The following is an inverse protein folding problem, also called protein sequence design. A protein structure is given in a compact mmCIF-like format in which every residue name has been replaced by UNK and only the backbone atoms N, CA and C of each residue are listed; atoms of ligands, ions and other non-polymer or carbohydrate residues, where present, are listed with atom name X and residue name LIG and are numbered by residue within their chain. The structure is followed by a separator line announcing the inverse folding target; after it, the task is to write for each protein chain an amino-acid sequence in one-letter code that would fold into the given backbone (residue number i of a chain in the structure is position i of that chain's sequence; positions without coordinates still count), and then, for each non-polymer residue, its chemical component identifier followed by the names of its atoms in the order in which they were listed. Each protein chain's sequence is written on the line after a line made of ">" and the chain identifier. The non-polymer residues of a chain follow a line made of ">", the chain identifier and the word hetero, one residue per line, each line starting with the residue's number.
data_IF_268135867157
#
_entry.id   IF_268135867157
#
_cell.length_a   1.000
_cell.length_b   1.000
_cell.length_c   1.000
_cell.angle_alpha   90.00
_cell.angle_beta   90.00
_cell.angle_gamma   90.00
#
_symmetry.space_group_name_H-M   'P 1'
#
loop_
_entity.id
_entity.type
_entity.pdbx_description
1 polymer ?
#
# COMPACT_ATOMS: atom_id res chain seq x y z
N UNK A 1 -1.58 -4.44 3.95
CA UNK A 1 -0.64 -4.94 3.12
C UNK A 1 0.67 -5.26 3.38
N UNK A 2 1.36 -6.84 2.93
CA UNK A 2 2.72 -6.71 3.12
C UNK A 2 3.06 -8.07 2.41
N UNK A 3 4.63 -8.10 2.16
CA UNK A 3 5.41 -8.82 1.55
C UNK A 3 6.25 -9.52 2.42
N UNK A 4 6.47 -10.73 2.25
CA UNK A 4 7.44 -11.65 3.04
C UNK A 4 8.61 -12.38 2.50
N UNK A 5 9.90 -12.16 2.26
CA UNK A 5 10.25 -13.19 1.19
C UNK A 5 10.70 -14.11 2.25
N UNK A 6 10.63 -15.56 1.70
CA UNK A 6 10.84 -16.52 2.25
C UNK A 6 11.88 -17.41 1.75
N UNK A 7 12.84 -18.23 2.49
CA UNK A 7 13.93 -19.55 2.05
C UNK A 7 13.61 -20.63 2.42
N UNK A 8 13.12 -21.71 1.89
CA UNK A 8 12.69 -23.26 2.01
C UNK A 8 14.03 -23.82 1.29
N UNK A 9 14.82 -24.19 2.00
CA UNK A 9 16.37 -24.58 1.25
C UNK A 9 17.05 -24.14 0.45
N UNK A 10 16.75 -24.22 -0.42
CA UNK A 10 17.60 -23.27 -1.87
C UNK A 10 16.24 -22.57 -2.77
N UNK A 11 15.22 -22.65 -2.29
CA UNK A 11 13.74 -22.25 -2.97
C UNK A 11 13.69 -21.44 -2.29
N UNK A 12 13.69 -19.92 -2.68
CA UNK A 12 12.76 -18.79 -2.42
C UNK A 12 11.22 -18.49 -2.45
N UNK A 13 10.43 -18.13 -1.52
CA UNK A 13 9.27 -18.29 -1.39
C UNK A 13 8.54 -16.47 -1.34
N UNK A 14 7.92 -16.12 -1.95
CA UNK A 14 7.82 -14.87 -1.70
C UNK A 14 6.14 -15.05 -1.80
N UNK A 15 5.60 -14.08 -0.67
CA UNK A 15 4.37 -14.07 -0.57
C UNK A 15 3.92 -12.76 -0.11
N UNK A 16 2.97 -12.59 -0.61
CA UNK A 16 1.76 -11.00 -0.44
C UNK A 16 0.73 -11.25 0.33
N UNK A 17 0.65 -10.73 1.35
CA UNK A 17 -0.55 -11.27 2.24
C UNK A 17 -0.73 -9.80 2.51
N UNK A 18 -2.23 -9.97 2.65
CA UNK A 18 -3.26 -9.60 3.43
C UNK A 18 -3.85 -9.54 4.89
N UNK A 19 -3.77 -8.74 5.32
CA UNK A 19 -3.94 -9.26 6.85
C UNK A 19 -4.95 -7.94 7.68
N UNK A 20 -5.94 -8.49 8.96
CA UNK A 20 -5.99 -7.31 9.21
C UNK A 20 -5.10 -7.51 11.19
N UNK A 21 -5.22 -6.09 11.01
CA UNK A 21 -4.59 -5.83 12.61
C UNK A 21 -5.35 -5.27 13.56
N UNK A 22 -5.64 -6.08 14.71
CA UNK A 22 -6.16 -5.75 16.07
C UNK A 22 -5.56 -5.81 16.75
N UNK A 23 -5.33 -4.53 17.80
CA UNK A 23 -4.49 -4.62 19.22
C UNK A 23 -3.43 -4.90 18.95
N UNK A 24 -2.78 -4.51 17.52
CA UNK A 24 -1.24 -4.70 17.28
C UNK A 24 -0.69 -5.49 16.71
N UNK A 25 -1.46 -6.65 16.67
CA UNK A 25 -1.47 -8.08 15.76
C UNK A 25 -1.97 -7.83 14.99
N UNK A 26 -0.84 -8.75 13.33
CA UNK A 26 -1.78 -8.77 11.79
C UNK A 26 -1.91 -10.78 11.78
N UNK A 27 -3.37 -10.51 11.59
CA UNK A 27 -3.92 -11.89 11.28
C UNK A 27 -4.28 -12.07 9.74
N UNK A 28 -3.20 -13.03 8.97
CA UNK A 28 -3.75 -13.00 7.75
C UNK A 28 -5.11 -13.77 7.46
N UNK A 29 -5.60 -12.94 6.36
CA UNK A 29 -6.29 -13.21 6.19
C UNK A 29 -6.48 -14.12 4.53
N UNK A 30 -5.97 -12.99 3.85
CA UNK A 30 -5.88 -13.81 2.08
C UNK A 30 -3.86 -13.57 1.55
N UNK A 31 -3.19 -14.21 0.88
CA UNK A 31 -1.93 -14.38 0.44
C UNK A 31 -2.18 -14.84 -1.29
N UNK A 32 -1.24 -14.56 -1.80
CA UNK A 32 -0.76 -14.74 -2.59
C UNK A 32 0.55 -15.29 -2.78
N UNK A 33 1.06 -16.79 -3.20
CA UNK A 33 1.98 -17.00 -3.53
C UNK A 33 2.56 -16.80 -4.86
N UNK A 34 3.70 -15.53 -4.83
CA UNK A 34 4.31 -15.50 -5.95
C UNK A 34 5.39 -16.12 -6.46
N UNK A 35 5.23 -17.61 -7.52
CA UNK A 35 6.33 -18.14 -8.57
C UNK A 35 7.45 -17.43 -9.01
N UNK A 36 6.99 -17.02 -9.00
CA UNK A 36 8.68 -15.74 -10.01
C UNK A 36 9.46 -14.92 -9.40
N UNK A 37 10.36 -14.75 -9.78
CA UNK A 37 11.98 -13.96 -9.15
C UNK A 37 11.36 -12.37 -9.85
N UNK A 38 10.41 -11.73 -9.06
CA UNK A 38 9.82 -10.31 -9.35
C UNK A 38 9.48 -9.56 -7.62
N UNK A 39 9.40 -8.67 -7.79
CA UNK A 39 8.41 -7.84 -7.00
C UNK A 39 6.60 -7.71 -7.37
N UNK A 40 5.79 -7.93 -5.88
CA UNK A 40 4.39 -7.94 -6.62
C UNK A 40 3.89 -6.78 -7.39
N UNK A 41 3.26 -7.44 -8.47
CA UNK A 41 3.14 -6.54 -9.57
C UNK A 41 2.17 -5.37 -8.98
N UNK A 42 1.71 -4.38 -9.69
CA UNK A 42 0.21 -3.37 -9.14
C UNK A 42 -0.91 -4.56 -9.43
N UNK A 43 -1.20 -5.58 -10.28
CA UNK A 43 -2.17 -6.25 -10.76
C UNK A 43 -2.06 -7.47 -9.77
N UNK A 44 -1.05 -7.96 -9.27
CA UNK A 44 -1.18 -9.08 -7.89
C UNK A 44 -1.46 -8.16 -6.92
N UNK A 45 -2.01 -6.86 -6.42
CA UNK A 45 -2.08 -6.27 -5.30
C UNK A 45 -3.44 -6.26 -5.54
N UNK A 46 -3.82 -5.42 -6.64
CA UNK A 46 -5.76 -5.79 -7.32
C UNK A 46 -5.95 -6.62 -6.98
N UNK A 47 -5.63 -7.75 -7.56
CA UNK A 47 -6.43 -8.80 -7.47
C UNK A 47 -6.46 -9.38 -6.30
N UNK A 48 -5.53 -9.26 -5.17
CA UNK A 48 -5.43 -10.01 -4.05
C UNK A 48 -6.65 -8.95 -3.27
N UNK A 49 -7.27 -7.64 -3.91
CA UNK A 49 -8.01 -6.68 -2.65
C UNK A 49 -9.30 -6.97 -3.44
N UNK A 50 -9.54 -6.89 -4.92
CA UNK A 50 -10.54 -7.44 -5.79
C UNK A 50 -11.11 -8.55 -4.89
N UNK A 51 -10.39 -9.94 -4.78
CA UNK A 51 -10.57 -11.09 -4.23
C UNK A 51 -11.05 -10.89 -2.60
N UNK A 52 -10.00 -10.01 -1.86
CA UNK A 52 -10.90 -9.73 -0.79
C UNK A 52 -12.29 -9.01 -0.47
N UNK A 53 -12.48 -8.04 -1.31
CA UNK A 53 -13.87 -6.87 -1.95
C UNK A 53 -15.04 -8.25 -2.24
N UNK A 54 -14.71 -8.91 -2.75
CA UNK A 54 -15.81 -10.02 -3.55
C UNK A 54 -16.12 -10.96 -2.20
N UNK A 55 -15.12 -11.21 -1.21
CA UNK A 55 -15.62 -12.27 0.24
C UNK A 55 -15.82 -11.43 1.53
N UNK A 56 -15.80 -10.44 1.11
CA UNK A 56 -15.66 -9.62 2.53
C UNK A 56 -17.06 -8.49 2.43
N UNK A 57 -17.06 -7.68 1.39
CA UNK A 57 -17.65 -6.90 0.49
C UNK A 57 -16.35 -5.12 0.79
N UNK A 58 -16.51 -4.30 0.20
CA UNK A 58 -15.87 -3.11 0.85
C UNK A 58 -16.16 -2.36 2.10
N UNK A 59 -17.33 -2.36 2.76
CA UNK A 59 -18.07 -1.72 3.68
C UNK A 59 -17.38 -2.65 4.84
N UNK A 60 -16.50 -3.85 4.72
CA UNK A 60 -15.69 -4.14 5.90
C UNK A 60 -14.39 -3.70 6.08
N UNK A 61 -13.91 -2.71 5.10
CA UNK A 61 -12.45 -2.06 4.92
C UNK A 61 -12.58 -0.03 5.53
N UNK A 62 -12.11 -0.13 6.61
CA UNK A 62 -11.76 1.24 7.12
C UNK A 62 -10.94 2.18 6.59
N UNK A 63 -9.55 1.20 6.23
CA UNK A 63 -8.71 1.37 5.38
C UNK A 63 -7.74 0.66 4.84
N UNK A 64 -6.17 0.82 4.46
CA UNK A 64 -5.61 -0.12 3.81
C UNK A 64 -4.43 0.37 4.35
N UNK A 65 -3.49 -0.15 5.21
CA UNK A 65 -2.14 0.34 5.63
C UNK A 65 -1.18 -0.44 4.17
N UNK A 66 0.09 0.31 4.21
CA UNK A 66 0.81 -0.63 3.58
C UNK A 66 2.05 0.09 3.82
N UNK A 67 3.28 -0.57 3.36
CA UNK A 67 4.68 0.12 3.87
C UNK A 67 5.32 0.92 1.79
N UNK A 68 6.41 1.35 1.66
CA UNK A 68 7.21 2.05 0.93
C UNK A 68 7.09 1.15 -0.46
N UNK A 69 7.21 0.03 -0.53
CA UNK A 69 7.28 -0.37 -1.41
C UNK A 69 5.88 -0.74 -2.21
N UNK A 70 4.44 -0.37 -1.71
CA UNK A 70 3.77 -0.45 -2.21
C UNK A 70 2.98 1.32 -3.06
N UNK A 71 4.20 1.71 -3.10
CA UNK A 71 3.19 2.86 -3.77
C UNK A 71 3.41 2.50 -5.57
N UNK A 72 1.90 2.88 -6.07
CA UNK A 72 2.21 2.92 -7.88
C UNK A 72 0.62 3.62 -7.98
N UNK A 73 1.35 4.11 -8.92
CA UNK A 73 -0.10 5.07 -9.98
C UNK A 73 -1.31 4.12 -10.21
N UNK A 74 -1.49 3.27 -10.62
CA UNK A 74 -2.47 2.32 -11.52
C UNK A 74 -3.24 1.71 -9.80
N UNK A 75 -2.44 1.21 -8.81
CA UNK A 75 -2.25 0.50 -7.53
C UNK A 75 -3.64 1.85 -6.78
N UNK A 76 -3.50 3.37 -6.86
CA UNK A 76 -3.86 4.36 -6.02
C UNK A 76 -5.29 4.88 -6.53
N UNK A 77 -5.28 4.74 -7.99
CA UNK A 77 -6.17 5.19 -8.35
C UNK A 77 -7.37 4.07 -8.85
N UNK A 78 -7.33 2.53 -7.93
CA UNK A 78 -8.14 1.74 -7.97
C UNK A 78 -8.41 2.19 -6.60
N UNK A 79 -7.74 2.19 -5.50
CA UNK A 79 -8.62 2.86 -4.44
C UNK A 79 -9.36 3.77 -4.42
N UNK A 80 -8.82 4.59 -5.07
CA UNK A 80 -9.86 6.00 -5.55
C UNK A 80 -10.74 5.34 -6.16
N UNK A 81 -11.09 4.85 -7.05
CA UNK A 81 -12.68 4.09 -7.91
C UNK A 81 -13.73 3.41 -6.96
N UNK A 82 -12.37 2.42 -5.57
CA UNK A 82 -13.48 2.00 -4.83
C UNK A 82 -13.57 2.66 -4.08
N UNK A 83 -13.42 3.80 -3.32
CA UNK A 83 -13.32 5.02 -2.06
C UNK A 83 -12.82 4.33 -0.79
N UNK A 84 -11.81 3.63 -1.45
CA UNK A 84 -10.83 2.95 -0.11
C UNK A 84 -9.87 4.16 0.64
N UNK A 85 -10.27 4.21 1.18
CA UNK A 85 -8.98 4.92 2.08
C UNK A 85 -7.63 4.04 2.71
N UNK A 86 -6.24 4.88 2.35
CA UNK A 86 -5.13 4.10 2.31
C UNK A 86 -4.18 5.34 2.93
N UNK A 87 -3.51 4.54 3.77
CA UNK A 87 -2.26 5.03 4.40
C UNK A 87 -1.12 4.39 4.19
N UNK A 88 -0.19 4.63 3.15
CA UNK A 88 1.11 3.86 2.26
C UNK A 88 2.38 4.94 2.74
N UNK A 89 3.42 4.38 3.55
CA UNK A 89 4.47 4.88 3.96
C UNK A 89 5.45 5.38 2.57
N UNK A 90 5.63 6.57 2.29
CA UNK A 90 6.46 6.86 1.01
C UNK A 90 8.12 6.85 1.49
N UNK A 91 8.65 7.03 0.52
CA UNK A 91 10.43 7.21 0.88
C UNK A 91 10.86 8.55 0.78
N UNK A 92 11.64 9.67 1.65
CA UNK A 92 12.00 10.33 1.82
C UNK A 92 12.62 10.95 0.50
N UNK A 93 13.42 10.61 -0.26
CA UNK A 93 13.59 11.45 -1.97
C UNK A 93 12.41 10.98 -2.96
N UNK A 94 11.02 11.09 -2.12
CA UNK A 94 9.62 10.93 -3.20
C UNK A 94 9.32 11.91 -3.55
N UNK A 95 9.22 12.58 -4.78
CA UNK A 95 8.91 13.57 -5.06
C UNK A 95 7.38 13.51 -6.03
N UNK A 96 6.65 14.77 -5.88
CA UNK A 96 5.38 15.32 -6.03
C UNK A 96 5.75 16.64 -6.85
N UNK A 97 4.38 16.48 -7.79
CA UNK A 97 4.10 17.62 -8.59
C UNK A 97 3.44 18.49 -7.68
N UNK A 98 3.69 19.90 -8.00
CA UNK A 98 3.04 20.93 -7.36
C UNK A 98 1.90 21.81 -8.38
N UNK A 99 0.42 21.29 -7.72
CA UNK A 99 -0.73 22.08 -8.72
C UNK A 99 -0.87 23.41 -9.00
N UNK A 100 -0.27 23.77 -8.45
CA UNK A 100 0.16 25.21 -8.37
C UNK A 100 0.96 25.86 -9.20
N UNK A 101 1.83 24.94 -9.96
CA UNK A 101 3.32 25.20 -10.86
C UNK A 101 3.72 24.17 -11.70
N UNK A 102 3.26 22.83 -11.36
CA UNK A 102 3.62 22.03 -12.45
C UNK A 102 5.06 21.72 -11.95
N UNK A 103 5.87 22.07 -10.82
CA UNK A 103 7.11 21.70 -10.65
C UNK A 103 7.06 20.55 -9.54
N UNK A 104 8.26 19.68 -9.88
CA UNK A 104 8.45 18.62 -8.96
C UNK A 104 9.18 19.11 -8.03
N UNK A 105 8.66 18.99 -6.10
CA UNK A 105 9.45 19.20 -4.95
C UNK A 105 9.44 17.64 -4.14
N UNK A 106 10.23 17.70 -3.31
CA UNK A 106 10.31 16.54 -2.25
C UNK A 106 9.01 16.32 -1.28
N UNK A 107 8.10 15.21 -1.38
CA UNK A 107 7.09 15.43 -0.50
C UNK A 107 7.38 15.58 0.91
N UNK A 108 7.89 15.55 1.20
CA UNK A 108 8.78 16.23 2.72
C UNK A 108 8.52 17.60 2.85
N UNK A 109 9.08 18.04 1.92
CA UNK A 109 9.01 19.84 1.76
C UNK A 109 7.16 20.09 1.84
N UNK A 110 6.49 19.51 1.25
CA UNK A 110 5.11 20.17 1.71
C UNK A 110 4.47 19.89 3.03
N UNK A 111 5.09 19.43 3.76
CA UNK A 111 4.70 18.80 5.43
C UNK A 111 5.83 19.19 6.25
N UNK A 112 7.06 19.75 5.82
CA UNK A 112 8.03 20.20 6.73
C UNK A 112 7.21 21.20 8.10
N UNK A 113 6.15 22.07 7.86
CA UNK A 113 5.34 22.09 9.03
C UNK A 113 4.70 21.16 10.19
N UNK A 114 4.75 20.03 9.84
CA UNK A 114 3.30 18.98 10.80
C UNK A 114 4.62 18.32 11.69
N UNK A 115 4.55 18.51 13.27
CA UNK A 115 5.00 17.75 14.15
C UNK A 115 4.43 16.35 14.05
N UNK A 116 4.87 15.67 14.74
CA UNK A 116 4.78 14.01 15.38
C UNK A 116 3.28 13.82 15.60
N UNK A 117 2.27 12.99 14.99
CA UNK A 117 1.16 12.79 14.76
C UNK A 117 0.13 14.13 14.86
N UNK A 118 0.88 15.19 13.76
CA UNK A 118 -0.38 16.17 12.81
C UNK A 118 -0.26 15.26 11.35
N UNK A 119 -1.60 15.60 11.08
CA UNK A 119 -2.16 15.06 10.04
C UNK A 119 -3.07 16.43 9.33
N UNK A 120 -2.53 16.56 7.88
CA UNK A 120 -2.86 17.69 7.18
C UNK A 120 -3.40 17.05 5.54
N UNK A 121 -4.79 17.26 5.24
CA UNK A 121 -5.01 17.35 3.91
C UNK A 121 -4.57 18.49 3.06
N UNK A 122 -3.50 18.23 2.09
CA UNK A 122 -3.60 19.44 1.01
C UNK A 122 -4.53 19.30 -0.01
N UNK A 123 -5.47 20.01 -0.74
CA UNK A 123 -6.44 20.47 -1.61
C UNK A 123 -5.97 20.53 -2.63
#
# INVERSE_FOLDING_TARGET
>A
MDRTDWKFGTKNIKILSLSIVYNGVAFPILFHIMPKFGNSSMQDRIDLMTRFVRLFGRGSIECLLADREFVGDKWLEYFNKIQIEYHIRIRDNFRVERPANGKRAKASWLYNNLKMNECVFHR
#
